data_IF_931368883972
#
_entry.id   IF_931368883972
#
_cell.length_a   1.000
_cell.length_b   1.000
_cell.length_c   1.000
_cell.angle_alpha   90.00
_cell.angle_beta   90.00
_cell.angle_gamma   90.00
#
_symmetry.space_group_name_H-M   'P 1'
#
loop_
_entity.id
_entity.type
_entity.pdbx_description
1 polymer ?
#
# COMPACT_ATOMS: atom_id res chain seq x y z
N UNK A 1 -13.22 -31.74 -36.21
CA UNK A 1 -14.09 -31.73 -34.98
C UNK A 1 -15.42 -31.90 -35.52
N UNK A 2 -16.29 -31.80 -34.95
CA UNK A 2 -18.05 -32.27 -34.66
C UNK A 2 -18.43 -30.76 -33.93
N UNK A 3 -18.65 -29.90 -35.30
CA UNK A 3 -19.38 -28.67 -34.66
C UNK A 3 -21.07 -29.20 -34.42
N UNK A 4 -21.33 -29.97 -32.76
CA UNK A 4 -22.73 -29.73 -32.77
C UNK A 4 -23.25 -28.66 -33.06
N UNK A 5 -24.39 -29.06 -33.52
CA UNK A 5 -25.37 -27.19 -34.10
C UNK A 5 -25.80 -26.78 -33.20
N UNK A 6 -24.85 -25.31 -32.65
CA UNK A 6 -25.20 -24.78 -31.61
C UNK A 6 -26.82 -24.88 -31.50
N UNK A 7 -27.68 -25.00 -31.63
CA UNK A 7 -29.23 -25.01 -31.98
C UNK A 7 -29.16 -26.06 -31.02
N UNK A 8 -28.89 -27.30 -30.90
CA UNK A 8 -29.04 -28.72 -29.94
C UNK A 8 -28.47 -27.94 -28.66
N UNK A 9 -27.55 -27.32 -28.80
CA UNK A 9 -26.77 -27.40 -27.78
C UNK A 9 -28.24 -26.93 -26.48
N UNK A 10 -28.33 -27.71 -25.14
CA UNK A 10 -28.85 -27.18 -23.97
C UNK A 10 -28.54 -25.47 -23.20
N UNK A 11 -29.52 -25.18 -22.59
CA UNK A 11 -29.78 -23.60 -22.00
C UNK A 11 -28.33 -23.99 -21.13
N UNK A 12 -27.83 -25.12 -20.36
CA UNK A 12 -27.22 -25.07 -19.44
C UNK A 12 -25.60 -25.45 -19.82
N UNK A 13 -25.36 -25.78 -21.14
CA UNK A 13 -24.59 -25.91 -22.06
C UNK A 13 -23.95 -24.31 -22.48
N UNK A 14 -25.33 -23.58 -23.34
CA UNK A 14 -24.81 -22.08 -23.70
C UNK A 14 -24.18 -21.50 -22.98
N UNK A 15 -24.99 -21.42 -21.07
CA UNK A 15 -24.77 -20.29 -20.58
C UNK A 15 -23.24 -21.03 -19.95
N UNK A 16 -22.50 -21.67 -19.93
CA UNK A 16 -21.41 -22.34 -19.71
C UNK A 16 -20.48 -21.60 -20.14
N UNK A 17 -20.90 -22.21 -21.60
CA UNK A 17 -19.50 -21.50 -22.85
C UNK A 17 -19.38 -19.93 -22.48
N UNK A 18 -20.89 -19.46 -22.78
CA UNK A 18 -21.16 -17.50 -22.96
C UNK A 18 -20.41 -17.27 -21.39
N UNK A 19 -20.89 -18.20 -20.32
CA UNK A 19 -19.79 -17.34 -19.13
C UNK A 19 -18.03 -17.81 -19.27
N UNK A 20 -17.76 -18.40 -20.34
CA UNK A 20 -16.37 -18.77 -20.22
C UNK A 20 -15.99 -17.10 -21.00
N UNK A 21 -16.73 -16.96 -21.96
CA UNK A 21 -16.50 -15.91 -22.98
C UNK A 21 -16.96 -14.68 -22.15
N UNK A 22 -17.39 -14.73 -20.86
CA UNK A 22 -17.93 -12.78 -20.36
C UNK A 22 -18.88 -12.47 -20.48
N UNK A 23 -20.19 -13.41 -21.00
CA UNK A 23 -21.60 -13.10 -21.44
C UNK A 23 -22.20 -13.57 -20.53
N UNK A 24 -23.15 -13.04 -19.65
CA UNK A 24 -23.88 -13.38 -18.56
C UNK A 24 -25.33 -13.75 -18.98
N UNK A 25 -25.96 -13.17 -19.66
CA UNK A 25 -27.77 -13.02 -19.63
C UNK A 25 -28.29 -13.28 -20.90
N UNK A 26 -29.69 -13.79 -20.71
CA UNK A 26 -30.81 -13.73 -22.03
C UNK A 26 -31.65 -15.09 -22.10
N UNK A 27 -32.79 -15.00 -22.97
CA UNK A 27 -33.76 -16.04 -22.83
C UNK A 27 -32.43 -16.85 -24.01
N UNK A 28 -33.40 -18.88 -24.38
CA UNK A 28 -32.49 -19.69 -25.02
C UNK A 28 -32.03 -18.82 -26.38
N UNK A 29 -32.92 -18.26 -27.39
CA UNK A 29 -33.06 -17.61 -28.59
C UNK A 29 -31.32 -16.26 -28.43
N UNK A 30 -31.47 -15.66 -27.78
CA UNK A 30 -30.74 -14.25 -27.16
C UNK A 30 -29.21 -15.18 -26.90
N UNK A 31 -29.37 -16.44 -26.70
CA UNK A 31 -28.10 -17.14 -25.97
C UNK A 31 -27.41 -17.72 -27.47
N UNK A 32 -27.84 -18.51 -28.18
CA UNK A 32 -27.52 -18.78 -29.31
C UNK A 32 -27.19 -17.82 -30.28
N UNK A 33 -27.95 -16.49 -30.21
CA UNK A 33 -27.75 -15.72 -31.13
C UNK A 33 -25.99 -15.26 -30.71
N UNK A 34 -25.58 -14.73 -29.08
CA UNK A 34 -25.30 -14.39 -28.91
C UNK A 34 -23.57 -15.00 -28.68
N UNK A 35 -23.69 -16.29 -28.83
CA UNK A 35 -22.81 -17.22 -29.19
C UNK A 35 -22.33 -17.25 -30.88
N UNK A 36 -23.45 -17.34 -31.04
CA UNK A 36 -23.29 -17.27 -33.08
C UNK A 36 -22.24 -16.08 -33.12
N UNK A 37 -22.28 -15.04 -32.90
CA UNK A 37 -21.76 -13.85 -33.14
C UNK A 37 -20.43 -13.87 -32.65
N UNK A 38 -20.31 -14.33 -31.50
CA UNK A 38 -18.68 -14.33 -31.19
C UNK A 38 -17.96 -15.33 -32.15
N UNK A 39 -18.37 -16.66 -32.24
CA UNK A 39 -17.83 -17.17 -33.41
C UNK A 39 -17.72 -16.77 -34.35
N UNK A 40 -18.50 -16.28 -34.99
CA UNK A 40 -18.14 -15.70 -36.92
C UNK A 40 -17.03 -14.30 -36.53
N UNK A 41 -17.18 -13.54 -35.03
CA UNK A 41 -16.13 -12.99 -34.77
C UNK A 41 -14.44 -13.44 -34.31
N UNK A 42 -14.48 -14.74 -34.30
CA UNK A 42 -13.29 -15.42 -34.36
C UNK A 42 -13.14 -15.49 -35.57
N UNK A 43 -14.13 -16.28 -36.15
CA UNK A 43 -13.55 -16.76 -37.35
C UNK A 43 -13.21 -15.85 -38.70
N UNK A 44 -13.60 -14.76 -38.76
CA UNK A 44 -13.06 -13.54 -39.23
C UNK A 44 -11.64 -12.55 -38.87
N UNK A 45 -10.90 -13.02 -37.72
CA UNK A 45 -9.68 -12.58 -36.53
C UNK A 45 -8.49 -13.50 -37.10
N UNK A 46 -8.96 -15.03 -37.73
CA UNK A 46 -8.03 -15.76 -38.06
C UNK A 46 -7.50 -15.90 -39.69
N UNK A 47 -8.09 -14.98 -40.76
CA UNK A 47 -7.97 -14.89 -41.93
C UNK A 47 -6.79 -14.03 -42.26
N UNK A 48 -6.52 -12.99 -41.23
CA UNK A 48 -6.02 -11.81 -41.79
C UNK A 48 -4.24 -12.02 -41.94
N UNK A 49 -3.71 -13.19 -41.98
CA UNK A 49 -2.37 -13.42 -42.12
C UNK A 49 -1.61 -14.52 -43.25
N UNK A 50 -2.41 -14.91 -43.78
CA UNK A 50 -2.02 -15.53 -45.48
C UNK A 50 -2.41 -14.37 -46.48
N UNK A 51 -1.46 -13.60 -46.71
CA UNK A 51 -0.65 -13.64 -47.92
C UNK A 51 0.13 -12.35 -48.02
N UNK A 52 1.85 -13.72 -48.27
CA UNK A 52 2.78 -13.04 -48.21
C UNK A 52 3.77 -13.88 -48.84
N UNK A 53 2.87 -14.44 -50.57
CA UNK A 53 3.82 -15.17 -51.49
C UNK A 53 4.58 -14.48 -51.88
N UNK A 54 6.01 -13.71 -51.87
CA UNK A 54 6.94 -13.28 -52.51
C UNK A 54 7.76 -14.43 -53.23
N UNK A 55 7.24 -14.16 -55.27
CA UNK A 55 7.93 -14.64 -55.99
C UNK A 55 9.74 -14.50 -55.87
N UNK A 56 10.39 -15.39 -56.33
CA UNK A 56 11.63 -15.68 -55.98
C UNK A 56 11.98 -15.12 -57.30
N UNK A 57 12.74 -14.16 -57.90
CA UNK A 57 13.21 -13.94 -59.18
C UNK A 57 14.69 -13.21 -58.47
N UNK A 58 15.80 -13.81 -59.23
CA UNK A 58 16.73 -13.23 -58.85
C UNK A 58 17.75 -12.08 -58.49
N UNK A 59 18.15 -11.49 -57.08
CA UNK A 59 18.89 -9.86 -57.55
C UNK A 59 19.36 -10.59 -56.53
N UNK A 60 21.07 -10.60 -56.60
CA UNK A 60 22.31 -10.43 -55.63
C UNK A 60 22.02 -8.95 -55.20
N UNK A 61 22.01 -8.72 -54.04
CA UNK A 61 22.25 -7.71 -53.21
C UNK A 61 23.23 -8.00 -52.02
N UNK A 62 23.87 -7.37 -51.75
CA UNK A 62 25.34 -7.16 -51.01
C UNK A 62 24.37 -6.40 -49.53
N UNK A 63 23.97 -6.95 -48.34
CA UNK A 63 23.33 -6.60 -47.01
C UNK A 63 24.59 -6.76 -46.26
N UNK A 64 25.43 -5.33 -46.23
CA UNK A 64 25.82 -5.03 -45.32
C UNK A 64 24.79 -4.52 -43.73
N UNK A 65 24.88 -5.72 -43.05
CA UNK A 65 23.92 -5.43 -41.59
C UNK A 65 24.82 -4.04 -40.89
N UNK A 66 23.91 -3.08 -40.64
CA UNK A 66 24.66 -2.09 -39.56
C UNK A 66 24.72 -3.16 -37.96
N UNK A 67 26.09 -2.47 -37.60
CA UNK A 67 26.15 -3.18 -35.69
C UNK A 67 25.08 -2.34 -35.53
N UNK A 68 24.09 -2.99 -34.45
CA UNK A 68 23.52 -2.09 -33.95
C UNK A 68 24.26 -1.10 -32.90
N UNK A 69 24.02 0.01 -32.83
CA UNK A 69 24.83 0.91 -31.51
C UNK A 69 24.53 0.94 -30.37
N UNK A 70 24.81 -0.45 -29.25
CA UNK A 70 24.26 -0.29 -28.42
C UNK A 70 24.44 0.68 -27.07
N UNK A 71 24.42 2.04 -27.54
CA UNK A 71 24.17 3.08 -26.33
C UNK A 71 23.21 2.92 -25.66
N UNK A 72 23.47 2.83 -24.48
CA UNK A 72 22.62 2.39 -23.17
C UNK A 72 21.67 3.87 -22.76
N UNK A 73 20.56 3.57 -22.85
CA UNK A 73 19.32 4.82 -22.72
C UNK A 73 19.69 5.52 -21.62
N UNK A 74 20.12 6.58 -21.96
CA UNK A 74 20.48 7.89 -20.67
C UNK A 74 18.89 8.35 -19.81
N UNK A 75 17.91 7.23 -20.22
CA UNK A 75 16.90 7.57 -19.16
C UNK A 75 17.26 6.35 -18.23
N UNK A 76 18.05 5.55 -18.17
CA UNK A 76 18.52 4.48 -16.74
C UNK A 76 19.37 5.13 -15.83
N UNK A 77 20.14 5.85 -16.26
CA UNK A 77 20.84 6.65 -14.94
C UNK A 77 19.86 7.69 -14.53
N UNK A 78 19.06 8.58 -14.95
CA UNK A 78 17.97 9.56 -14.25
C UNK A 78 17.27 8.79 -13.01
N UNK A 79 16.79 7.66 -13.62
CA UNK A 79 15.90 6.62 -12.35
C UNK A 79 16.99 6.10 -11.58
N UNK A 80 18.20 5.85 -11.72
CA UNK A 80 19.05 5.28 -10.49
C UNK A 80 19.28 6.90 -9.90
N UNK A 81 19.68 7.94 -9.92
CA UNK A 81 19.71 9.10 -9.74
C UNK A 81 18.89 9.17 -8.10
N UNK A 82 17.58 9.22 -9.01
CA UNK A 82 16.11 9.16 -8.65
C UNK A 82 16.12 8.66 -7.24
N UNK A 83 16.53 7.12 -7.82
CA UNK A 83 16.73 5.98 -6.53
C UNK A 83 17.60 6.55 -5.48
N UNK A 84 18.62 6.91 -5.96
CA UNK A 84 19.71 6.59 -4.87
C UNK A 84 19.57 8.51 -3.92
N UNK A 85 19.03 9.63 -4.29
CA UNK A 85 18.46 10.79 -3.84
C UNK A 85 17.63 10.17 -2.61
N UNK A 86 16.52 9.77 -3.07
CA UNK A 86 15.19 8.96 -1.95
C UNK A 86 16.26 8.11 -1.19
N UNK A 87 17.30 7.46 -0.65
CA UNK A 87 18.04 6.53 0.20
C UNK A 87 18.36 7.44 0.99
N UNK A 88 19.24 8.56 0.36
CA UNK A 88 19.72 9.68 1.11
C UNK A 88 18.99 10.37 2.07
N UNK A 89 17.52 10.78 1.71
CA UNK A 89 16.96 11.65 2.25
C UNK A 89 16.26 10.40 3.22
N UNK A 90 16.12 8.98 3.59
CA UNK A 90 15.76 8.26 4.32
C UNK A 90 17.07 8.20 5.35
N UNK A 91 18.04 8.24 4.91
CA UNK A 91 19.58 7.92 6.01
C UNK A 91 19.63 8.61 6.47
N UNK A 92 19.04 10.10 6.18
CA UNK A 92 19.39 11.38 7.10
C UNK A 92 18.46 11.44 8.23
N UNK A 93 17.15 10.96 7.85
CA UNK A 93 15.81 10.73 8.59
C UNK A 93 16.30 9.91 9.98
N UNK A 94 16.60 8.97 9.50
CA UNK A 94 17.29 7.78 10.31
C UNK A 94 18.12 8.10 11.70
N UNK A 95 19.36 9.11 10.82
CA UNK A 95 20.16 9.73 11.53
C UNK A 95 19.54 10.87 12.64
N UNK A 96 18.91 11.30 12.28
CA UNK A 96 17.72 12.74 12.67
C UNK A 96 16.92 11.75 14.36
N UNK A 97 17.00 11.06 13.65
CA UNK A 97 15.89 10.23 15.16
C UNK A 97 16.38 9.25 15.88
N UNK A 98 17.75 8.61 15.20
CA UNK A 98 18.84 8.21 16.50
C UNK A 98 19.26 8.98 17.61
N UNK A 99 20.01 10.45 16.88
CA UNK A 99 20.13 11.45 17.40
C UNK A 99 18.98 11.91 18.57
N UNK A 100 17.91 12.14 18.42
CA UNK A 100 16.78 12.13 19.27
C UNK A 100 16.05 10.59 20.55
N UNK A 101 16.87 9.81 19.98
CA UNK A 101 16.48 8.80 20.84
C UNK A 101 17.73 9.01 21.97
N UNK A 102 19.15 9.31 21.43
CA UNK A 102 20.22 9.15 22.43
C UNK A 102 19.81 10.39 23.46
N UNK A 103 19.38 11.47 23.03
CA UNK A 103 19.46 12.48 24.02
C UNK A 103 18.10 12.41 25.00
N UNK A 104 17.05 11.44 24.59
CA UNK A 104 16.01 10.76 25.76
C UNK A 104 16.93 9.89 26.76
N UNK A 105 17.45 9.08 26.19
CA UNK A 105 18.00 8.21 27.04
C UNK A 105 19.17 8.65 28.31
N UNK A 106 19.80 9.33 27.70
CA UNK A 106 20.79 10.43 28.25
C UNK A 106 19.95 10.97 29.85
N UNK A 107 18.84 11.62 29.21
CA UNK A 107 18.37 12.23 30.17
C UNK A 107 16.95 11.31 30.71
N UNK A 108 16.77 10.73 30.80
CA UNK A 108 16.33 9.07 31.37
C UNK A 108 17.33 8.98 32.42
N UNK A 109 18.61 8.40 32.31
CA UNK A 109 19.82 7.79 33.34
C UNK A 109 20.36 9.07 34.04
N UNK A 110 20.46 10.31 34.03
CA UNK A 110 20.44 11.52 34.36
C UNK A 110 19.33 12.03 35.79
N UNK A 111 18.20 11.46 35.41
CA UNK A 111 17.09 11.97 36.37
C UNK A 111 16.83 10.62 37.82
N UNK A 112 17.68 9.20 37.29
CA UNK A 112 17.57 8.45 38.74
C UNK A 112 18.81 8.15 39.36
N UNK A 113 19.84 9.09 39.10
CA UNK A 113 20.69 9.15 40.05
C UNK A 113 20.38 10.21 41.15
N UNK A 114 19.35 10.86 41.09
CA UNK A 114 19.60 12.17 41.88
C UNK A 114 18.43 11.93 43.30
N UNK A 115 17.92 10.76 43.47
CA UNK A 115 16.75 10.47 44.43
C UNK A 115 17.22 9.89 45.63
N UNK A 116 18.24 9.55 46.13
CA UNK A 116 19.03 9.37 47.27
C UNK A 116 19.78 10.16 47.69
N UNK A 117 19.19 11.05 47.92
CA UNK A 117 19.72 12.19 49.19
C UNK A 117 18.68 12.04 50.41
N UNK A 118 18.93 11.92 51.01
CA UNK A 118 18.82 12.14 52.74
C UNK A 118 18.07 13.41 53.08
N UNK A 119 17.09 13.01 53.21
CA UNK A 119 16.21 14.18 54.64
C UNK A 119 15.30 13.54 55.82
N UNK A 120 16.06 13.55 56.81
CA UNK A 120 14.78 13.06 57.49
C UNK A 120 14.26 14.39 58.94
N UNK A 121 13.92 14.15 59.76
CA UNK A 121 13.28 15.35 61.13
C UNK A 121 12.49 15.78 60.48
N UNK A 122 10.91 15.35 61.16
CA UNK A 122 10.15 16.23 62.57
C UNK A 122 9.20 17.49 61.63
N UNK A 123 7.77 17.07 61.71
CA UNK A 123 7.27 18.21 62.47
C UNK A 123 6.03 17.39 62.44
N UNK A 124 5.14 17.33 63.74
CA UNK A 124 3.89 17.29 64.26
C UNK A 124 3.28 18.11 64.25
N UNK A 125 2.22 18.08 63.35
CA UNK A 125 1.18 19.52 63.61
C UNK A 125 -0.45 19.11 64.50
N UNK A 126 -0.59 19.74 65.30
CA UNK A 126 -1.65 19.33 65.99
C UNK A 126 -2.91 19.10 66.27
N UNK A 127 -3.01 17.89 66.82
CA UNK A 127 -4.91 17.44 66.25
C UNK A 127 -5.63 18.94 67.36
N UNK A 128 -6.50 19.50 66.37
CA UNK A 128 -7.88 20.29 67.44
C UNK A 128 -8.97 19.46 66.92
N UNK A 129 -9.46 18.42 68.08
CA UNK A 129 -10.46 18.21 68.04
C UNK A 129 -11.43 19.03 68.10
N UNK A 130 -12.62 19.29 67.35
CA UNK A 130 -14.00 19.78 67.34
C UNK A 130 -15.44 19.89 66.55
N UNK A 131 -16.35 19.11 66.44
CA UNK A 131 -17.41 19.08 65.45
C UNK A 131 -18.26 18.38 65.38
N UNK A 132 -18.57 17.33 65.95
CA UNK A 132 -19.43 15.87 65.81
C UNK A 132 -20.80 16.81 64.63
N UNK A 133 -20.56 16.66 63.58
CA UNK A 133 -21.92 16.71 62.96
C UNK A 133 -21.90 15.50 61.78
N UNK A 134 -23.13 14.24 61.90
CA UNK A 134 -23.20 13.08 61.42
C UNK A 134 -24.14 13.68 59.70
N UNK A 135 -22.49 13.91 59.25
CA UNK A 135 -22.67 13.17 57.73
C UNK A 135 -22.48 11.82 57.30
N UNK A 136 -23.59 11.53 57.08
CA UNK A 136 -23.78 10.05 56.79
C UNK A 136 -23.01 9.56 55.58
N UNK A 137 -21.87 9.33 55.41
CA UNK A 137 -21.14 9.03 54.30
C UNK A 137 -22.02 8.36 53.20
N UNK A 138 -22.41 8.35 52.57
CA UNK A 138 -23.57 7.56 51.50
C UNK A 138 -22.54 7.75 50.53
N UNK A 139 -21.25 7.55 50.84
CA UNK A 139 -20.66 6.63 49.53
C UNK A 139 -21.17 6.00 48.59
N UNK A 140 -22.18 6.64 47.80
CA UNK A 140 -22.55 5.99 46.44
C UNK A 140 -21.34 5.52 45.76
N UNK A 141 -20.75 4.30 46.02
CA UNK A 141 -19.45 4.02 45.04
C UNK A 141 -20.77 3.49 43.82
N UNK A 142 -21.10 4.44 42.78
CA UNK A 142 -21.16 4.52 41.44
C UNK A 142 -20.15 3.87 40.91
N UNK A 143 -19.65 2.48 40.84
CA UNK A 143 -18.71 1.96 39.76
C UNK A 143 -18.96 2.94 38.68
N UNK A 144 -17.98 3.72 38.84
CA UNK A 144 -17.81 4.61 37.42
C UNK A 144 -16.54 3.23 36.46
N UNK A 145 -17.87 2.55 35.96
CA UNK A 145 -17.49 1.74 34.79
C UNK A 145 -16.36 2.43 33.97
N UNK A 146 -14.91 1.38 34.13
CA UNK A 146 -13.62 2.73 33.34
C UNK A 146 -14.49 2.75 32.05
N UNK A 147 -13.96 4.30 31.80
CA UNK A 147 -14.25 4.34 30.00
C UNK A 147 -13.38 3.53 29.16
N UNK A 148 -14.10 3.02 28.39
CA UNK A 148 -13.20 1.95 26.95
C UNK A 148 -12.85 3.20 25.90
N UNK A 149 -11.36 2.77 25.39
CA UNK A 149 -11.35 3.62 24.31
C UNK A 149 -12.01 3.45 23.26
N UNK A 150 -11.92 3.83 22.01
CA UNK A 150 -12.91 4.07 21.29
C UNK A 150 -12.11 3.98 20.30
N UNK A 151 -12.65 2.96 18.88
CA UNK A 151 -12.43 2.34 17.60
C UNK A 151 -13.00 2.79 16.49
N UNK A 152 -12.95 4.19 15.58
CA UNK A 152 -14.18 4.78 14.72
C UNK A 152 -13.67 3.66 13.42
N UNK A 153 -14.44 2.90 12.62
CA UNK A 153 -13.92 1.88 11.48
C UNK A 153 -14.79 2.86 10.16
N UNK A 154 -14.30 3.67 9.71
CA UNK A 154 -14.67 4.59 8.64
C UNK A 154 -14.27 3.57 7.15
N UNK A 155 -15.34 3.03 7.05
CA UNK A 155 -15.05 2.72 4.96
C UNK A 155 -16.06 2.53 3.90
N UNK A 156 -15.45 2.64 3.14
CA UNK A 156 -16.24 1.71 1.59
C UNK A 156 -16.65 0.89 1.90
N UNK A 157 -17.44 0.37 0.40
CA UNK A 157 -18.18 -1.33 0.85
C UNK A 157 -17.06 -2.04 1.02
N UNK A 158 -15.61 -2.11 1.30
CA UNK A 158 -14.79 -3.08 1.06
C UNK A 158 -14.54 -3.57 2.87
N UNK A 159 -15.09 -2.56 3.63
CA UNK A 159 -14.90 -2.59 5.24
C UNK A 159 -16.27 -3.07 5.88
N UNK A 160 -16.92 -3.71 4.59
CA UNK A 160 -18.36 -4.48 5.29
C UNK A 160 -17.85 -5.66 6.29
N UNK A 161 -18.67 -6.10 7.53
CA UNK A 161 -17.96 -6.98 7.91
C UNK A 161 -16.54 -6.94 8.76
N UNK A 162 -16.26 -6.13 8.64
CA UNK A 162 -14.69 -5.87 9.59
C UNK A 162 -15.07 -5.30 10.88
N UNK A 163 -16.00 -4.44 10.69
CA UNK A 163 -16.77 -4.03 12.00
C UNK A 163 -17.14 -5.58 12.90
N UNK A 164 -17.90 -6.19 12.27
CA UNK A 164 -18.59 -7.34 13.04
C UNK A 164 -17.64 -8.14 13.63
N UNK A 165 -16.24 -8.69 12.78
CA UNK A 165 -15.66 -9.15 12.98
C UNK A 165 -14.42 -8.67 14.34
N UNK A 166 -13.93 -7.17 13.94
CA UNK A 166 -13.31 -6.26 15.14
C UNK A 166 -14.16 -6.20 16.38
N UNK A 167 -15.42 -5.98 16.53
CA UNK A 167 -16.03 -6.47 18.12
C UNK A 167 -16.17 -7.36 18.39
N UNK A 168 -16.15 -8.45 17.45
CA UNK A 168 -15.87 -10.13 18.48
C UNK A 168 -14.50 -10.23 18.61
N UNK A 169 -13.21 -9.49 18.05
CA UNK A 169 -11.93 -9.63 18.22
C UNK A 169 -11.51 -8.76 19.70
N UNK A 170 -12.69 -7.96 20.02
CA UNK A 170 -12.14 -6.85 21.45
C UNK A 170 -13.33 -7.06 22.18
N UNK A 171 -13.94 -8.17 22.42
CA UNK A 171 -15.25 -8.11 23.18
C UNK A 171 -14.74 -8.36 24.62
N UNK A 172 -13.20 -9.08 25.12
CA UNK A 172 -12.84 -8.52 26.27
C UNK A 172 -11.56 -7.79 25.88
N UNK A 173 -11.62 -6.67 25.51
CA UNK A 173 -10.77 -5.60 25.30
C UNK A 173 -10.92 -4.51 25.90
N UNK A 174 -10.12 -3.54 26.52
CA UNK A 174 -10.38 -2.05 26.85
C UNK A 174 -11.15 -0.85 25.63
N UNK A 175 -11.07 -1.88 24.39
CA UNK A 175 -11.59 -0.80 23.57
C UNK A 175 -13.24 -1.10 22.97
N UNK A 176 -13.84 0.05 22.53
CA UNK A 176 -15.01 -0.28 21.85
C UNK A 176 -15.30 0.51 20.58
N UNK A 177 -15.77 -0.74 19.58
CA UNK A 177 -15.71 -0.76 18.23
C UNK A 177 -16.66 -0.03 17.51
N UNK A 178 -16.80 0.59 16.84
CA UNK A 178 -17.87 1.40 16.08
C UNK A 178 -17.60 1.41 14.38
N UNK A 179 -18.91 1.94 13.76
CA UNK A 179 -18.31 1.42 12.18
C UNK A 179 -19.25 2.07 11.72
N UNK A 180 -19.11 2.79 10.58
CA UNK A 180 -19.35 3.42 9.29
C UNK A 180 -19.19 3.07 8.01
N UNK A 181 -19.91 2.43 7.26
CA UNK A 181 -20.03 2.04 6.05
C UNK A 181 -20.72 2.63 4.95
N UNK A 182 -19.82 3.83 4.16
CA UNK A 182 -20.55 4.67 3.09
C UNK A 182 -20.51 3.91 1.55
N UNK A 183 -21.04 2.72 1.05
CA UNK A 183 -21.21 1.40 0.25
C UNK A 183 -21.22 2.73 -0.79
N UNK A 184 -20.55 2.21 -2.08
CA UNK A 184 -20.12 2.99 -3.27
C UNK A 184 -19.45 4.53 -3.39
N UNK A 185 -19.25 5.37 -2.13
CA UNK A 185 -19.13 6.21 -1.68
C UNK A 185 -16.94 6.39 -2.41
N UNK A 186 -17.34 7.65 -2.99
CA UNK A 186 -15.61 8.19 -2.94
C UNK A 186 -15.00 8.65 -1.88
N UNK A 187 -13.56 8.64 -1.72
CA UNK A 187 -13.10 8.91 -0.29
C UNK A 187 -13.45 10.52 0.34
N UNK A 188 -13.59 10.89 -0.59
CA UNK A 188 -14.79 12.51 0.21
C UNK A 188 -15.53 11.93 0.63
N UNK A 189 -16.57 11.70 0.17
CA UNK A 189 -18.28 10.73 0.78
C UNK A 189 -17.80 10.24 2.40
N UNK A 190 -16.78 8.87 2.32
CA UNK A 190 -16.81 8.71 3.19
C UNK A 190 -15.71 9.16 4.62
N UNK A 191 -15.62 9.91 4.59
CA UNK A 191 -14.68 10.70 5.47
C UNK A 191 -15.33 12.15 5.53
N UNK A 192 -16.53 12.99 4.90
CA UNK A 192 -16.72 14.08 4.88
C UNK A 192 -17.26 14.41 6.44
N UNK A 193 -17.73 13.51 6.99
CA UNK A 193 -18.19 13.82 8.49
C UNK A 193 -16.97 13.57 9.64
N UNK A 194 -15.82 13.05 9.22
CA UNK A 194 -14.89 12.72 10.19
C UNK A 194 -14.30 13.50 11.47
N UNK A 195 -14.13 14.61 11.53
CA UNK A 195 -14.55 15.91 12.24
C UNK A 195 -14.89 15.79 13.43
N UNK A 196 -16.70 15.68 12.99
CA UNK A 196 -17.28 15.74 13.76
C UNK A 196 -18.09 14.20 14.60
N UNK A 197 -17.42 13.02 13.47
CA UNK A 197 -17.07 11.92 14.46
C UNK A 197 -16.26 11.64 15.37
N UNK A 198 -15.07 12.42 15.14
CA UNK A 198 -14.22 12.53 16.16
C UNK A 198 -13.74 13.56 17.68
N UNK A 199 -14.57 14.48 17.08
CA UNK A 199 -14.63 15.56 18.15
C UNK A 199 -14.22 15.54 19.68
N UNK A 200 -14.58 13.66 20.14
CA UNK A 200 -14.40 13.49 21.44
C UNK A 200 -13.43 12.43 21.49
N UNK A 201 -12.91 12.05 20.66
CA UNK A 201 -11.29 11.24 20.66
C UNK A 201 -10.28 11.96 21.64
N UNK A 202 -9.36 10.69 21.74
CA UNK A 202 -8.27 11.29 22.50
C UNK A 202 -7.09 10.50 21.61
N UNK A 203 -5.48 10.89 22.73
CA UNK A 203 -4.65 9.74 21.82
C UNK A 203 -5.02 8.64 22.42
N UNK A 204 -5.45 7.92 22.98
CA UNK A 204 -6.02 6.49 23.54
C UNK A 204 -6.93 5.94 22.28
N UNK A 205 -7.50 7.09 21.64
CA UNK A 205 -8.84 6.64 20.58
C UNK A 205 -7.94 6.29 19.21
N UNK A 206 -8.90 5.80 18.49
CA UNK A 206 -8.07 5.26 17.10
C UNK A 206 -9.53 5.43 16.03
N UNK A 207 -9.25 5.69 14.83
CA UNK A 207 -9.79 5.58 13.88
C UNK A 207 -9.06 4.91 12.30
N UNK A 208 -9.41 4.58 12.02
CA UNK A 208 -9.45 3.37 10.73
C UNK A 208 -9.98 3.19 9.63
N UNK A 209 -9.63 3.86 8.66
CA UNK A 209 -9.95 4.28 7.40
C UNK A 209 -9.71 3.24 6.52
N UNK A 210 -10.86 3.05 5.36
CA UNK A 210 -10.14 1.99 4.34
C UNK A 210 -11.54 2.75 2.76
N UNK A 211 -10.64 3.33 2.52
CA UNK A 211 -11.31 3.99 1.81
C UNK A 211 -10.34 4.15 0.16
N UNK A 212 -11.39 4.83 -0.71
CA UNK A 212 -10.44 5.07 -2.34
C UNK A 212 -10.30 4.45 -3.37
N UNK A 213 -10.99 2.63 -3.09
CA UNK A 213 -11.33 1.71 -3.83
C UNK A 213 -12.10 2.38 -5.30
N UNK A 214 -13.19 3.06 -4.77
CA UNK A 214 -14.30 3.38 -5.64
C UNK A 214 -13.77 4.40 -6.54
N UNK A 215 -12.64 5.52 -5.85
CA UNK A 215 -12.00 6.75 -6.81
C UNK A 215 -11.14 5.86 -7.79
N UNK A 216 -10.25 4.60 -6.98
CA UNK A 216 -9.77 3.51 -8.03
C UNK A 216 -10.33 3.16 -9.22
N UNK A 217 -11.27 2.75 -9.05
CA UNK A 217 -12.42 1.99 -9.82
C UNK A 217 -12.65 3.24 -10.90
N UNK A 218 -13.16 4.41 -10.60
CA UNK A 218 -13.64 5.25 -11.46
C UNK A 218 -12.34 5.85 -12.55
N UNK A 219 -11.07 5.82 -12.22
CA UNK A 219 -9.87 6.50 -12.37
C UNK A 219 -9.39 7.62 -12.25
N UNK A 220 -10.22 8.11 -10.76
CA UNK A 220 -9.78 9.42 -10.43
C UNK A 220 -9.15 9.33 -9.13
N UNK A 221 -8.47 10.51 -8.69
CA UNK A 221 -7.75 11.13 -7.69
C UNK A 221 -8.06 11.14 -6.76
N UNK A 222 -7.61 11.40 -4.91
CA UNK A 222 -8.35 11.89 -4.46
C UNK A 222 -8.42 13.41 -4.34
N UNK A 223 -9.34 14.12 -3.91
CA UNK A 223 -9.57 15.30 -3.91
C UNK A 223 -8.24 15.98 -2.74
N UNK A 224 -7.07 16.81 -3.21
CA UNK A 224 -6.28 17.08 -1.82
C UNK A 224 -6.55 17.88 -0.62
N UNK A 225 -7.33 18.87 -0.87
CA UNK A 225 -8.38 19.62 -0.02
C UNK A 225 -9.15 18.63 1.23
N UNK A 226 -9.64 17.74 0.52
CA UNK A 226 -10.50 16.95 1.20
C UNK A 226 -9.75 15.81 1.84
N UNK A 227 -8.48 15.14 1.21
CA UNK A 227 -7.68 14.96 2.08
C UNK A 227 -6.81 15.60 2.83
N UNK A 228 -6.40 16.45 2.74
CA UNK A 228 -5.83 17.33 3.80
C UNK A 228 -6.48 17.76 4.96
N UNK A 229 -7.75 18.28 4.82
CA UNK A 229 -8.60 18.26 6.34
C UNK A 229 -9.21 17.13 6.82
N UNK A 230 -8.99 15.62 6.44
CA UNK A 230 -9.19 14.91 7.00
C UNK A 230 -8.02 14.41 8.06
N UNK A 231 -6.81 14.85 7.59
CA UNK A 231 -5.73 14.55 8.59
C UNK A 231 -5.41 15.56 9.59
N UNK A 232 -6.00 16.86 9.02
CA UNK A 232 -5.95 17.82 10.05
C UNK A 232 -7.27 17.46 11.17
N UNK A 233 -8.00 17.20 10.79
CA UNK A 233 -9.31 16.77 11.44
C UNK A 233 -8.78 15.72 12.40
N UNK A 234 -7.72 14.68 12.25
CA UNK A 234 -7.58 13.58 13.30
C UNK A 234 -5.89 13.97 13.74
N UNK A 235 -5.45 15.22 13.63
CA UNK A 235 -4.22 15.13 14.41
C UNK A 235 -4.52 15.06 15.93
N UNK A 236 -5.43 15.27 17.06
CA UNK A 236 -5.87 14.99 17.83
C UNK A 236 -5.95 13.63 18.42
N UNK A 237 -5.94 12.73 17.60
CA UNK A 237 -6.01 11.20 17.75
C UNK A 237 -5.29 10.79 16.87
N UNK A 238 -5.23 8.58 17.26
CA UNK A 238 -4.31 8.01 16.36
C UNK A 238 -5.25 7.59 15.18
N UNK A 239 -4.54 7.79 14.02
CA UNK A 239 -5.19 6.64 12.42
C UNK A 239 -4.30 6.10 12.16
N UNK A 240 -4.88 5.11 11.76
CA UNK A 240 -4.98 3.94 10.67
C UNK A 240 -5.33 3.47 9.26
N UNK A 241 -4.47 4.38 7.97
CA UNK A 241 -5.28 3.95 6.75
C UNK A 241 -5.15 2.98 6.37
N UNK A 242 -5.49 1.92 5.90
CA UNK A 242 -5.39 1.01 4.98
C UNK A 242 -5.28 1.18 3.45
N UNK A 243 -4.22 0.94 2.99
CA UNK A 243 -4.06 1.17 1.31
C UNK A 243 -5.46 0.42 0.58
N UNK A 244 -5.58 0.99 -0.50
CA UNK A 244 -6.46 0.78 -1.88
C UNK A 244 -5.91 -1.00 -1.82
N UNK A 245 -6.86 -2.03 -1.86
CA UNK A 245 -6.05 -3.39 -2.23
C UNK A 245 -6.18 -3.25 -3.87
N UNK A 246 -5.17 -4.07 -3.94
CA UNK A 246 -4.69 -4.30 -5.70
C UNK A 246 -5.38 -5.18 -5.88
N UNK A 247 -6.32 -5.29 -7.50
CA UNK A 247 -7.01 -6.58 -7.81
C UNK A 247 -6.04 -7.06 -8.67
N UNK A 248 -6.59 -8.46 -8.72
CA UNK A 248 -5.77 -9.36 -9.33
C UNK A 248 -6.03 -9.65 -10.99
N UNK A 249 -5.44 -9.83 -11.83
CA UNK A 249 -4.78 -9.32 -12.91
C UNK A 249 -5.61 -8.19 -14.27
N UNK A 250 -5.88 -6.77 -12.95
CA UNK A 250 -6.30 -5.56 -13.39
C UNK A 250 -5.02 -4.36 -12.98
N UNK A 251 -4.36 -4.59 -14.29
CA UNK A 251 -2.85 -4.08 -14.08
C UNK A 251 -3.40 -2.28 -14.18
N UNK A 252 -4.21 -1.92 -15.09
CA UNK A 252 -4.76 -0.54 -15.29
C UNK A 252 -5.25 0.08 -13.77
N UNK A 253 -6.36 -0.92 -12.92
CA UNK A 253 -6.93 -0.28 -11.85
C UNK A 253 -6.09 -0.18 -11.16
N UNK A 254 -4.97 -1.44 -10.87
CA UNK A 254 -3.90 -1.76 -9.80
C UNK A 254 -2.98 -0.30 -9.81
N UNK A 255 -2.86 0.28 -10.99
CA UNK A 255 -1.91 1.21 -11.77
C UNK A 255 -2.89 2.46 -10.42
N UNK A 256 -4.07 2.99 -10.73
CA UNK A 256 -4.96 4.11 -10.20
C UNK A 256 -4.51 3.36 -8.32
N UNK A 257 -4.99 2.43 -7.99
CA UNK A 257 -4.83 2.06 -6.98
C UNK A 257 -3.61 2.52 -5.57
N UNK A 258 -2.75 2.21 -6.92
CA UNK A 258 -1.06 2.38 -6.37
C UNK A 258 -0.80 4.42 -5.95
N UNK A 259 -1.49 4.85 -7.21
CA UNK A 259 -1.68 6.68 -7.46
C UNK A 259 -2.62 6.97 -6.20
N UNK A 260 -3.22 6.51 -5.78
CA UNK A 260 -4.29 6.40 -4.46
C UNK A 260 -3.15 6.04 -2.72
N UNK A 261 -2.70 5.38 -2.91
CA UNK A 261 -1.80 4.79 -1.39
C UNK A 261 -0.84 5.61 -1.27
N UNK A 262 -0.19 6.36 -2.48
CA UNK A 262 1.13 6.89 -2.56
C UNK A 262 0.23 8.27 -2.08
N UNK A 263 -0.61 9.33 -2.59
CA UNK A 263 -1.38 9.81 -1.72
C UNK A 263 -1.51 9.88 -0.26
N UNK A 264 -2.33 9.15 -0.06
CA UNK A 264 -2.58 8.76 1.08
C UNK A 264 -1.35 8.33 1.93
N UNK A 265 -0.28 7.88 1.37
CA UNK A 265 0.78 8.12 2.21
C UNK A 265 1.56 9.05 2.57
N UNK A 266 1.92 10.32 1.35
CA UNK A 266 2.63 10.86 1.66
C UNK A 266 2.05 12.07 2.59
N UNK A 267 0.72 11.68 2.27
CA UNK A 267 -0.03 13.13 3.10
C UNK A 267 -0.18 12.82 4.75
N UNK A 268 0.04 11.10 5.20
CA UNK A 268 -0.10 10.50 6.41
C UNK A 268 1.72 11.35 7.18
N UNK A 269 2.38 10.95 6.30
CA UNK A 269 4.19 11.52 6.53
C UNK A 269 3.95 12.62 6.77
N UNK A 270 3.05 13.93 6.13
CA UNK A 270 3.04 15.15 5.66
C UNK A 270 2.37 15.81 6.98
N UNK A 271 1.15 15.18 7.67
CA UNK A 271 0.32 15.81 8.72
C UNK A 271 -0.03 15.66 9.63
N UNK A 272 0.52 14.08 9.73
CA UNK A 272 -0.30 13.24 11.41
C UNK A 272 1.19 12.46 12.33
N UNK A 273 1.83 13.32 12.92
CA UNK A 273 3.20 11.53 13.21
C UNK A 273 2.67 10.40 14.04
N UNK A 274 0.68 10.85 14.33
CA UNK A 274 0.13 9.79 15.28
C UNK A 274 -0.38 9.04 14.12
N UNK A 275 -0.32 9.02 12.98
CA UNK A 275 -0.91 8.37 11.79
C UNK A 275 0.09 7.23 10.91
N UNK A 276 -0.37 6.26 11.24
CA UNK A 276 0.12 5.47 10.22
C UNK A 276 -0.31 4.50 9.10
N UNK A 277 0.40 4.09 7.67
CA UNK A 277 0.06 3.95 6.91
C UNK A 277 0.06 2.57 6.58
N UNK A 278 -1.32 1.59 6.56
CA UNK A 278 -0.77 -0.30 6.75
C UNK A 278 -1.26 -0.27 4.77
N UNK A 279 0.36 -1.32 4.57
CA UNK A 279 -0.43 -1.84 2.72
C UNK A 279 -1.13 -3.09 3.03
N UNK A 280 -2.88 -2.87 2.58
CA UNK A 280 -3.38 -4.11 2.86
C UNK A 280 -3.31 -4.93 1.63
N UNK A 281 -2.38 -4.76 0.35
CA UNK A 281 -2.13 -5.47 -0.71
C UNK A 281 -1.33 -6.75 -0.06
N UNK A 282 -0.85 -6.68 1.07
CA UNK A 282 0.29 -7.41 1.75
C UNK A 282 -0.11 -8.72 2.16
N UNK A 283 -1.71 -8.42 2.58
CA UNK A 283 -2.11 -9.24 3.87
C UNK A 283 -3.20 -9.88 2.69
N UNK A 284 -3.44 -9.66 1.44
CA UNK A 284 -4.48 -10.24 0.71
C UNK A 284 -3.61 -11.26 -0.43
N UNK A 285 -4.09 -12.57 0.05
CA UNK A 285 -3.37 -13.55 -0.96
C UNK A 285 -4.55 -13.58 -2.11
N UNK A 286 -5.66 -13.85 -2.38
CA UNK A 286 -7.02 -14.15 -2.99
C UNK A 286 -8.52 -13.93 -3.25
N UNK A 287 -8.33 -12.29 -4.01
CA UNK A 287 -9.58 -11.92 -4.40
C UNK A 287 -10.42 -12.83 -4.14
N UNK A 288 -12.29 -12.63 -3.97
CA UNK A 288 -12.76 -12.68 -4.50
C UNK A 288 -13.34 -13.11 -6.64
N UNK A 289 -14.01 -14.43 -7.09
CA UNK A 289 -14.15 -14.50 -8.34
C UNK A 289 -13.97 -13.28 -9.31
N UNK A 290 -14.90 -12.26 -8.85
CA UNK A 290 -15.03 -11.25 -9.82
C UNK A 290 -13.85 -10.53 -9.75
N UNK A 291 -12.57 -10.76 -8.66
CA UNK A 291 -11.44 -9.88 -8.59
C UNK A 291 -11.66 -8.40 -7.77
N UNK A 292 -12.90 -8.11 -7.11
CA UNK A 292 -13.05 -6.63 -6.76
C UNK A 292 -12.99 -6.76 -5.74
N UNK A 293 -13.81 -7.32 -4.68
CA UNK A 293 -14.29 -7.24 -3.15
C UNK A 293 -13.15 -8.05 -2.41
N UNK A 294 -12.46 -7.78 -1.35
CA UNK A 294 -11.92 -8.70 -0.40
C UNK A 294 -12.61 -9.80 0.14
N UNK A 295 -11.96 -10.92 -0.20
CA UNK A 295 -12.91 -11.90 0.57
C UNK A 295 -13.23 -12.03 1.92
N UNK A 296 -13.82 -12.76 2.68
CA UNK A 296 -14.38 -13.10 3.63
C UNK A 296 -12.74 -13.44 4.83
N UNK A 297 -12.24 -14.50 4.51
CA UNK A 297 -11.25 -15.04 4.97
C UNK A 297 -9.95 -13.78 5.14
N UNK A 298 -9.99 -13.26 4.06
CA UNK A 298 -8.87 -12.19 3.82
C UNK A 298 -9.11 -10.95 4.90
N UNK A 299 -10.99 -10.55 5.32
CA UNK A 299 -11.34 -9.42 6.31
C UNK A 299 -11.04 -9.38 7.19
N UNK A 300 -11.18 -11.09 7.58
CA UNK A 300 -11.05 -11.58 8.83
C UNK A 300 -9.26 -11.30 9.19
N UNK A 301 -8.57 -11.92 8.58
CA UNK A 301 -7.12 -11.85 8.31
C UNK A 301 -6.75 -11.00 8.63
N UNK A 302 -6.88 -9.58 7.82
CA UNK A 302 -6.88 -7.61 7.92
C UNK A 302 -7.29 -7.48 9.58
N UNK A 303 -8.37 -8.23 10.16
CA UNK A 303 -9.30 -8.01 11.11
C UNK A 303 -8.48 -8.41 12.16
N UNK A 304 -7.65 -9.35 12.07
CA UNK A 304 -6.99 -10.01 13.24
C UNK A 304 -5.83 -8.79 13.73
N UNK A 305 -5.11 -8.28 12.50
CA UNK A 305 -3.57 -8.47 11.92
C UNK A 305 -3.69 -6.45 12.98
N UNK A 306 -4.92 -6.07 12.74
CA UNK A 306 -5.95 -4.77 12.76
C UNK A 306 -5.63 -4.96 14.66
N UNK A 307 -6.18 -5.87 15.34
CA UNK A 307 -6.31 -6.23 16.36
C UNK A 307 -5.28 -6.32 16.91
N UNK A 308 -4.13 -6.76 16.65
CA UNK A 308 -2.82 -7.15 16.74
C UNK A 308 -1.60 -6.11 16.99
N UNK A 309 -2.30 -4.90 16.03
CA UNK A 309 -1.81 -3.62 15.68
C UNK A 309 -1.97 -2.78 17.20
N UNK A 310 -3.34 -3.19 17.39
CA UNK A 310 -3.60 -2.09 18.28
C UNK A 310 -3.79 -2.82 19.52
N UNK A 311 -3.52 -3.86 20.07
CA UNK A 311 -2.90 -4.35 21.19
C UNK A 311 -1.33 -4.21 21.76
N UNK A 312 -0.63 -4.46 20.66
CA UNK A 312 0.82 -4.45 20.99
C UNK A 312 1.09 -3.01 20.63
N UNK A 313 0.74 -1.78 20.06
CA UNK A 313 1.02 -0.48 19.98
C UNK A 313 0.58 0.08 21.60
N UNK A 314 0.34 -0.33 22.57
CA UNK A 314 0.71 0.40 23.63
C UNK A 314 2.27 0.80 23.99
N UNK A 315 3.06 -0.01 23.41
CA UNK A 315 4.78 -0.28 23.16
C UNK A 315 5.06 0.56 22.15
N UNK A 316 4.56 1.06 21.06
CA UNK A 316 5.12 1.49 19.87
C UNK A 316 4.35 2.89 19.34
N UNK A 317 4.00 3.66 20.40
CA UNK A 317 3.90 5.09 20.11
C UNK A 317 4.50 6.32 20.10
N UNK A 318 6.22 6.00 19.79
CA UNK A 318 7.17 6.40 19.73
C UNK A 318 7.94 5.86 18.42
N UNK A 319 7.96 4.98 17.82
CA UNK A 319 8.50 4.77 16.50
C UNK A 319 7.94 4.38 14.81
N UNK A 320 7.79 5.21 14.31
CA UNK A 320 7.13 4.77 12.93
C UNK A 320 7.17 3.65 12.21
N UNK A 321 8.23 2.66 12.55
CA UNK A 321 8.47 1.27 11.99
C UNK A 321 7.78 0.56 11.93
N UNK A 322 6.58 0.20 11.22
CA UNK A 322 5.80 -1.08 10.83
C UNK A 322 5.54 -0.92 9.66
N UNK A 323 6.08 -1.88 8.27
CA UNK A 323 6.25 -2.09 7.21
C UNK A 323 7.43 -1.12 6.27
N UNK A 324 7.92 -1.39 6.29
CA UNK A 324 9.29 -0.53 5.15
C UNK A 324 8.12 -1.24 3.76
N UNK A 325 8.54 0.11 3.06
CA UNK A 325 7.50 0.06 1.59
C UNK A 325 8.63 0.14 0.62
N UNK A 326 9.46 -0.91 1.21
CA UNK A 326 10.77 -1.28 -0.44
C UNK A 326 9.39 -2.04 -1.16
N UNK A 327 8.79 -2.99 -0.31
CA UNK A 327 8.03 -3.62 -1.55
C UNK A 327 6.71 -2.48 -2.14
N UNK A 328 6.20 -1.51 -1.82
CA UNK A 328 4.79 -0.28 -2.04
C UNK A 328 5.19 0.52 -2.64
N UNK A 329 6.64 0.97 -2.99
CA UNK A 329 6.80 2.49 -4.08
C UNK A 329 7.49 1.67 -5.34
N UNK A 330 7.07 0.34 -5.75
CA UNK A 330 7.52 -0.37 -6.99
C UNK A 330 5.99 -0.20 -7.48
N UNK A 331 5.85 0.60 -8.60
CA UNK A 331 4.67 -0.22 -9.50
C UNK A 331 4.76 -1.34 -9.92
N UNK A 332 3.51 -2.14 -9.25
CA UNK A 332 3.60 -3.45 -9.76
C UNK A 332 3.16 -4.32 -10.67
N UNK A 333 4.18 -4.89 -10.50
CA UNK A 333 4.78 -5.88 -11.67
C UNK A 333 4.11 -6.92 -12.16
N UNK A 334 3.78 -7.26 -13.57
CA UNK A 334 3.29 -8.17 -14.06
C UNK A 334 3.06 -9.76 -13.12
N UNK A 335 3.93 -9.77 -12.46
CA UNK A 335 4.20 -10.99 -11.48
C UNK A 335 3.32 -10.45 -10.07
N UNK A 336 3.25 -8.80 -9.92
CA UNK A 336 2.06 -8.79 -8.85
C UNK A 336 0.71 -9.03 -8.99
N UNK A 337 0.78 -8.58 -10.26
CA UNK A 337 -0.92 -8.43 -10.88
C UNK A 337 -1.24 -9.62 -10.95
N UNK A 338 0.01 -10.51 -11.39
CA UNK A 338 -0.86 -12.22 -11.99
C UNK A 338 -0.70 -13.30 -10.81
N UNK A 339 -0.39 -13.23 -9.45
CA UNK A 339 -0.02 -13.73 -8.83
C UNK A 339 0.86 -15.16 -9.32
N UNK A 340 1.64 -15.19 -10.49
CA UNK A 340 2.02 -15.86 -11.15
C UNK A 340 3.65 -15.84 -11.02
N UNK A 341 3.86 -16.37 -9.45
CA UNK A 341 5.56 -16.08 -9.31
C UNK A 341 5.93 -17.76 -10.17
N UNK A 342 6.89 -17.11 -11.21
CA UNK A 342 7.23 -18.03 -12.32
C UNK A 342 7.96 -19.05 -10.97
N UNK A 343 7.97 -19.68 -10.67
CA UNK A 343 9.05 -21.19 -10.14
C UNK A 343 10.02 -21.31 -11.11
N UNK A 344 11.18 -20.48 -11.10
CA UNK A 344 11.75 -20.87 -12.14
C UNK A 344 13.12 -22.27 -10.79
N UNK A 345 12.18 -23.19 -11.26
CA UNK A 345 13.00 -24.32 -11.10
C UNK A 345 14.21 -24.26 -12.22
N UNK A 346 15.15 -23.98 -11.78
CA UNK A 346 16.35 -24.72 -13.03
C UNK A 346 16.95 -26.12 -12.93
N UNK A 347 16.09 -26.57 -14.07
CA UNK A 347 16.49 -27.46 -14.38
C UNK A 347 17.24 -27.50 -15.22
N UNK A 348 18.70 -27.95 -13.96
CA UNK A 348 20.47 -28.90 -14.38
C UNK A 348 20.18 -29.74 -15.43
N UNK A 349 20.43 -29.13 -16.57
CA UNK A 349 20.98 -30.42 -17.60
C UNK A 349 22.02 -30.04 -18.12
N UNK A 350 22.66 -31.18 -17.85
CA UNK A 350 23.88 -31.52 -18.74
C UNK A 350 25.22 -30.65 -19.02
N UNK A 351 26.64 -30.88 -18.69
CA UNK A 351 27.61 -30.00 -18.89
C UNK A 351 27.86 -30.51 -19.89
N UNK A 352 28.61 -29.79 -20.82
CA UNK A 352 29.94 -30.07 -21.56
C UNK A 352 30.95 -29.89 -21.21
N UNK A 353 32.04 -30.28 -20.96
CA UNK A 353 33.23 -30.37 -21.51
C UNK A 353 34.59 -29.08 -21.56
N UNK A 354 35.28 -29.23 -20.58
CA UNK A 354 36.71 -28.50 -20.99
C UNK A 354 37.16 -29.02 -21.85
N UNK A 355 37.75 -27.43 -22.87
CA UNK A 355 39.01 -27.06 -23.83
C UNK A 355 39.93 -25.88 -23.21
N UNK A 356 40.94 -25.93 -22.94
CA UNK A 356 42.23 -25.40 -22.65
C UNK A 356 41.99 -23.87 -23.80
N UNK A 357 42.19 -23.42 -23.28
CA UNK A 357 43.06 -22.18 -24.31
C UNK A 357 43.43 -21.00 -23.25
N UNK A 358 44.26 -20.93 -23.44
CA UNK A 358 45.48 -19.88 -22.87
C UNK A 358 45.49 -18.83 -23.66
N UNK A 359 45.85 -17.14 -23.09
CA UNK A 359 46.14 -15.87 -23.62
C UNK A 359 45.65 -14.89 -22.88
N UNK A 360 46.17 -13.37 -23.04
CA UNK A 360 47.38 -13.47 -22.39
C UNK A 360 46.88 -12.09 -21.65
N UNK A 361 47.26 -11.26 -20.77
CA UNK A 361 47.24 -10.48 -19.60
C UNK A 361 47.67 -8.99 -20.30
N UNK A 362 46.59 -8.20 -20.04
CA UNK A 362 47.31 -6.80 -20.31
C UNK A 362 46.91 -6.07 -19.15
N UNK A 363 48.43 -5.55 -18.96
CA UNK A 363 48.23 -4.36 -17.93
C UNK A 363 47.90 -2.98 -17.89
N UNK A 364 47.54 -2.00 -17.43
CA UNK A 364 46.77 -0.71 -17.65
C UNK A 364 47.81 -0.03 -16.76
N UNK A 365 48.15 1.10 -17.82
CA UNK A 365 49.06 1.80 -17.08
C UNK A 365 48.34 3.27 -16.64
N UNK A 366 48.21 3.51 -15.58
CA UNK A 366 47.84 4.71 -15.02
C UNK A 366 48.75 6.19 -15.90
N UNK A 367 47.87 7.25 -16.70
CA UNK A 367 48.27 8.17 -16.76
C UNK A 367 47.30 9.37 -16.02
N UNK A 368 48.18 10.31 -15.33
CA UNK A 368 47.34 11.11 -14.60
C UNK A 368 47.50 12.24 -15.60
N UNK A 369 46.18 13.06 -15.09
CA UNK A 369 45.95 14.50 -16.14
C UNK A 369 45.94 15.86 -15.02
N UNK A 370 47.19 16.69 -15.34
CA UNK A 370 47.18 18.01 -15.04
C UNK A 370 46.17 18.75 -15.28
N UNK A 371 45.96 19.34 -14.10
CA UNK A 371 44.90 20.67 -14.44
C UNK A 371 45.57 21.89 -14.90
N UNK A 372 45.47 22.69 -15.92
CA UNK A 372 45.47 23.84 -16.53
C UNK A 372 44.36 24.92 -16.06
N UNK A 373 44.75 25.89 -15.61
CA UNK A 373 44.60 27.28 -15.14
C UNK A 373 44.44 27.80 -16.65
N UNK A 374 43.70 28.72 -16.95
CA UNK A 374 43.46 29.68 -17.48
C UNK A 374 42.57 30.83 -17.81
N UNK A 375 43.05 31.98 -17.87
CA UNK A 375 42.45 33.54 -17.00
C UNK A 375 41.84 34.25 -18.00
N UNK A 376 40.73 34.98 -17.00
CA UNK A 376 40.51 36.36 -17.55
C UNK A 376 40.81 37.06 -19.35
N UNK A 377 39.35 37.74 -19.72
CA UNK A 377 39.29 39.08 -20.54
C UNK A 377 38.05 39.65 -19.99
N UNK A 378 38.26 40.80 -20.18
CA UNK A 378 36.81 41.60 -19.63
C UNK A 378 36.85 42.57 -21.28
N UNK A 379 35.50 43.23 -21.10
CA UNK A 379 35.48 44.54 -22.16
C UNK A 379 34.30 43.96 -23.71
N UNK A 380 32.94 44.14 -23.81
CA UNK A 380 32.62 45.60 -23.50
C UNK A 380 30.99 45.80 -23.44
N UNK A 381 30.84 47.52 -23.63
CA UNK A 381 28.92 47.94 -23.52
C UNK A 381 28.63 47.56 -24.81
N UNK A 382 27.04 48.04 -24.26
CA UNK A 382 26.65 48.87 -25.85
C UNK A 382 24.88 48.07 -26.05
N UNK A 383 24.21 49.02 -25.71
CA UNK A 383 22.80 49.37 -25.77
C UNK A 383 21.93 48.35 -25.46
#
# INVERSE_FOLDING_TARGET
MVVLSIREMKVTELKQELRRRGVTTGNKQQLVQKLQKLLKAEALATDDDSDNSYNSDDTVINLKRPVKDCRPKKNSYLKLLNYIQRLESKVRFLEISLSKFKKRTERGILSEHKTKGENGSNNAVPITNNGAAVISKLRCESQQKERKNKILIISDSQGRDISKMARKNFENSDYEATSIVKPNGLFEYVVEDIGNLTNSFTRTDYVIILAGTNNALRGVKLNEVTLKQTFINLKHTNAIVLGVPYWKNRVVLNKFAYDINLQLYNEIIRTSPSSMFVETSSVLGSYIRNGLHINYKEKFDLTRNLCDILTKNEAYLGDPKFFPIEHSTREPTVEDVTGLKHSREVIQLTQPVESQFTGPTFNIVRNDVQLGEETKNARGQGF
#
